data_IF_874642670785
#
_entry.id   IF_874642670785
#
_cell.length_a   1.000
_cell.length_b   1.000
_cell.length_c   1.000
_cell.angle_alpha   90.00
_cell.angle_beta   90.00
_cell.angle_gamma   90.00
#
_symmetry.space_group_name_H-M   'P 1'
#
loop_
_entity.id
_entity.type
_entity.pdbx_description
1 polymer ?
#
# COMPACT_ATOMS: atom_id res chain seq x y z
N UNK A 1 22.70 -58.51 -115.86
CA UNK A 1 22.68 -57.07 -115.40
C UNK A 1 23.43 -56.76 -114.60
N UNK A 2 24.25 -56.06 -114.95
CA UNK A 2 25.50 -55.47 -113.98
C UNK A 2 24.36 -54.30 -113.32
N UNK A 3 25.08 -53.28 -112.38
CA UNK A 3 24.74 -52.73 -111.56
C UNK A 3 25.80 -51.17 -111.88
N UNK A 4 25.58 -49.92 -112.20
CA UNK A 4 26.60 -49.00 -112.60
C UNK A 4 27.10 -48.57 -111.19
N UNK A 5 28.28 -48.30 -111.32
CA UNK A 5 29.20 -47.97 -109.94
C UNK A 5 28.70 -46.68 -108.97
N UNK A 6 27.82 -45.54 -109.84
CA UNK A 6 27.36 -44.33 -109.38
C UNK A 6 26.24 -44.72 -108.23
N UNK A 7 24.89 -46.08 -108.47
CA UNK A 7 24.08 -46.21 -108.13
C UNK A 7 25.06 -46.90 -106.57
N UNK A 8 25.75 -47.68 -106.63
CA UNK A 8 26.52 -48.35 -105.67
C UNK A 8 26.94 -47.30 -104.87
N UNK A 9 27.69 -46.27 -105.32
CA UNK A 9 28.49 -44.99 -104.46
C UNK A 9 27.26 -44.03 -103.89
N UNK A 10 26.31 -43.68 -104.55
CA UNK A 10 25.14 -42.79 -103.95
C UNK A 10 24.51 -43.68 -102.89
N UNK A 11 23.98 -45.07 -103.06
CA UNK A 11 23.77 -46.24 -101.89
C UNK A 11 24.32 -45.72 -101.00
N UNK A 12 26.43 -45.89 -101.10
CA UNK A 12 26.91 -46.06 -99.68
C UNK A 12 26.57 -44.89 -99.22
N UNK A 13 26.71 -43.27 -99.71
CA UNK A 13 26.90 -41.90 -98.91
C UNK A 13 25.26 -41.48 -98.42
N UNK A 14 24.04 -42.68 -98.49
CA UNK A 14 23.07 -42.65 -97.79
C UNK A 14 22.97 -43.19 -96.66
N UNK A 15 24.01 -44.52 -96.93
CA UNK A 15 23.87 -45.83 -95.96
C UNK A 15 24.69 -45.26 -94.75
N UNK A 16 26.11 -44.20 -95.26
CA UNK A 16 27.06 -43.55 -94.43
C UNK A 16 26.36 -42.12 -93.04
N UNK A 17 25.47 -41.43 -93.94
CA UNK A 17 25.01 -40.35 -93.59
C UNK A 17 23.16 -40.99 -92.62
N UNK A 18 22.57 -41.88 -93.02
CA UNK A 18 21.64 -42.43 -92.18
C UNK A 18 22.68 -42.56 -90.98
N UNK A 19 23.43 -43.72 -91.02
CA UNK A 19 24.46 -44.38 -89.57
C UNK A 19 25.15 -43.24 -89.57
N UNK A 20 25.06 -41.88 -89.39
CA UNK A 20 26.09 -41.04 -88.71
C UNK A 20 24.85 -40.26 -88.19
N UNK A 21 23.65 -40.36 -88.77
CA UNK A 21 22.37 -39.22 -88.04
C UNK A 21 21.99 -40.50 -87.33
N UNK A 22 21.90 -41.90 -87.12
CA UNK A 22 21.40 -43.16 -86.17
C UNK A 22 22.62 -42.75 -84.67
N UNK A 23 24.26 -42.70 -85.01
CA UNK A 23 24.66 -42.72 -84.20
C UNK A 23 24.50 -41.51 -83.25
N UNK A 24 24.52 -39.99 -84.08
CA UNK A 24 24.24 -38.57 -83.38
C UNK A 24 22.83 -38.90 -83.00
N UNK A 25 22.01 -39.12 -82.91
CA UNK A 25 20.62 -39.18 -82.63
C UNK A 25 20.87 -39.86 -80.74
N UNK A 26 21.46 -41.70 -81.49
CA UNK A 26 21.71 -42.69 -79.87
C UNK A 26 22.65 -41.65 -78.97
N UNK A 27 23.44 -41.02 -79.46
CA UNK A 27 24.38 -40.35 -78.37
C UNK A 27 23.20 -39.07 -77.95
N UNK A 28 22.40 -38.44 -78.38
CA UNK A 28 21.47 -37.36 -78.23
C UNK A 28 20.69 -38.16 -77.50
N UNK A 29 19.84 -38.87 -77.79
CA UNK A 29 19.12 -39.55 -76.63
C UNK A 29 19.62 -39.99 -75.39
N UNK A 30 20.70 -40.80 -75.21
CA UNK A 30 21.48 -41.00 -74.29
C UNK A 30 21.51 -39.80 -73.41
N UNK A 31 22.42 -38.60 -73.92
CA UNK A 31 22.55 -37.50 -73.20
C UNK A 31 21.12 -36.82 -72.15
N UNK A 32 20.09 -37.24 -73.61
CA UNK A 32 18.27 -36.63 -73.32
C UNK A 32 18.11 -37.55 -71.51
N UNK A 33 18.27 -39.35 -71.61
CA UNK A 33 18.04 -39.77 -70.73
C UNK A 33 18.91 -39.53 -69.18
N UNK A 34 19.92 -39.22 -69.31
CA UNK A 34 21.06 -38.92 -68.37
C UNK A 34 20.51 -37.22 -67.67
N UNK A 35 19.97 -36.70 -68.16
CA UNK A 35 19.49 -34.99 -67.71
C UNK A 35 17.94 -35.64 -66.88
N UNK A 36 16.80 -36.50 -67.61
CA UNK A 36 15.87 -37.56 -66.85
C UNK A 36 16.43 -37.90 -65.73
N UNK A 37 17.24 -38.49 -65.73
CA UNK A 37 17.81 -39.21 -64.03
C UNK A 37 17.95 -38.03 -63.70
N UNK A 38 18.92 -37.37 -63.82
CA UNK A 38 19.18 -36.21 -62.79
C UNK A 38 18.26 -35.34 -62.45
N UNK A 39 17.39 -35.27 -63.13
CA UNK A 39 15.86 -34.67 -62.88
C UNK A 39 14.94 -35.14 -62.07
N UNK A 40 14.53 -36.10 -62.27
CA UNK A 40 14.47 -37.53 -61.11
C UNK A 40 14.73 -37.98 -59.60
N UNK A 41 16.18 -37.72 -59.51
CA UNK A 41 17.12 -37.51 -58.30
C UNK A 41 17.12 -35.75 -57.85
N UNK A 42 16.75 -34.90 -58.81
CA UNK A 42 16.66 -33.71 -57.84
C UNK A 42 14.89 -33.89 -57.47
N UNK A 43 14.16 -34.35 -58.18
CA UNK A 43 12.65 -34.30 -57.44
C UNK A 43 12.19 -35.35 -56.13
N UNK A 44 13.23 -36.07 -55.78
CA UNK A 44 13.22 -37.62 -54.58
C UNK A 44 13.72 -36.30 -53.32
N UNK A 45 15.01 -35.25 -54.11
CA UNK A 45 15.56 -35.09 -53.04
C UNK A 45 14.41 -33.75 -52.38
N UNK A 46 13.59 -33.35 -53.62
CA UNK A 46 12.70 -32.23 -53.00
C UNK A 46 11.55 -32.77 -52.14
N UNK A 47 10.99 -34.21 -52.78
CA UNK A 47 10.04 -34.84 -51.85
C UNK A 47 10.71 -34.99 -50.55
N UNK A 48 11.95 -35.42 -50.48
CA UNK A 48 12.22 -35.86 -48.85
C UNK A 48 12.45 -34.72 -47.90
N UNK A 49 13.00 -33.03 -48.55
CA UNK A 49 12.87 -31.77 -47.92
C UNK A 49 11.41 -31.88 -47.10
N UNK A 50 9.95 -31.73 -48.75
CA UNK A 50 8.60 -31.74 -48.10
C UNK A 50 8.50 -32.35 -47.11
N UNK A 51 8.91 -33.59 -47.00
CA UNK A 51 8.43 -34.74 -45.85
C UNK A 51 9.12 -34.15 -44.63
N UNK A 52 10.22 -33.46 -44.63
CA UNK A 52 11.36 -32.75 -43.81
C UNK A 52 10.25 -31.85 -42.81
N UNK A 53 9.65 -30.79 -43.84
CA UNK A 53 8.75 -29.48 -43.73
C UNK A 53 7.56 -30.09 -42.98
N UNK A 54 6.61 -30.88 -43.29
CA UNK A 54 6.08 -31.32 -43.02
C UNK A 54 6.14 -32.00 -41.53
N UNK A 55 6.72 -32.68 -41.14
CA UNK A 55 7.47 -33.30 -39.88
C UNK A 55 8.07 -32.13 -39.03
N UNK A 56 8.62 -30.95 -39.37
CA UNK A 56 8.44 -29.90 -38.42
C UNK A 56 7.53 -28.66 -38.08
N UNK A 57 6.12 -28.54 -39.12
CA UNK A 57 5.45 -28.66 -38.89
C UNK A 57 4.53 -29.41 -37.97
N UNK A 58 4.19 -30.45 -38.14
CA UNK A 58 3.40 -31.23 -36.74
C UNK A 58 3.72 -31.07 -35.59
N UNK A 59 5.44 -30.94 -35.58
CA UNK A 59 5.94 -30.50 -34.28
C UNK A 59 5.62 -29.08 -33.64
N UNK A 60 5.60 -28.32 -34.84
CA UNK A 60 5.31 -26.70 -34.41
C UNK A 60 3.77 -27.02 -33.65
N UNK A 61 2.91 -27.37 -34.22
CA UNK A 61 1.56 -27.37 -34.21
C UNK A 61 1.56 -28.36 -32.60
N UNK A 62 1.87 -29.17 -32.72
CA UNK A 62 2.23 -30.19 -31.01
C UNK A 62 2.76 -28.73 -29.94
N UNK A 63 3.67 -28.16 -30.24
CA UNK A 63 3.93 -26.86 -29.32
C UNK A 63 3.53 -26.14 -29.22
N UNK A 64 2.05 -25.47 -30.12
CA UNK A 64 1.46 -23.99 -29.69
C UNK A 64 0.20 -25.02 -29.20
N UNK A 65 -0.44 -26.11 -29.00
CA UNK A 65 -0.82 -27.00 -28.49
C UNK A 65 -0.97 -27.10 -27.11
N UNK A 66 0.74 -27.62 -26.64
CA UNK A 66 1.07 -27.43 -25.70
C UNK A 66 1.02 -26.15 -24.74
N UNK A 67 1.50 -24.75 -25.34
CA UNK A 67 1.42 -23.61 -25.25
C UNK A 67 -0.07 -22.96 -24.95
N UNK A 68 -0.80 -23.23 -25.79
CA UNK A 68 -2.73 -23.01 -24.89
C UNK A 68 -2.74 -23.35 -24.02
N UNK A 69 -2.82 -25.05 -23.72
CA UNK A 69 -2.85 -25.53 -22.40
C UNK A 69 -2.21 -24.89 -21.15
N UNK A 70 -0.88 -24.34 -21.47
CA UNK A 70 0.09 -23.61 -20.51
C UNK A 70 -1.69 -22.29 -20.09
N UNK A 71 -1.28 -21.58 -21.26
CA UNK A 71 -2.30 -20.43 -21.04
C UNK A 71 -3.35 -20.67 -20.12
N UNK A 72 -4.27 -21.74 -20.52
CA UNK A 72 -5.84 -21.59 -19.95
C UNK A 72 -5.75 -22.39 -18.71
N UNK A 73 -4.26 -23.27 -17.82
CA UNK A 73 -3.82 -22.92 -16.28
C UNK A 73 -3.61 -22.07 -15.85
N UNK A 74 -2.69 -20.97 -17.03
CA UNK A 74 -2.47 -19.73 -16.22
C UNK A 74 -3.49 -19.17 -15.86
N UNK A 75 -4.26 -18.76 -16.81
CA UNK A 75 -5.70 -18.03 -16.60
C UNK A 75 -6.46 -18.70 -14.90
N UNK A 76 -6.56 -20.18 -15.11
CA UNK A 76 -6.94 -20.94 -13.92
C UNK A 76 -6.40 -20.34 -12.81
N UNK A 77 -5.06 -20.08 -12.51
CA UNK A 77 -4.03 -19.92 -11.34
C UNK A 77 -5.01 -17.97 -11.14
N UNK A 78 -4.73 -17.09 -11.93
CA UNK A 78 -5.11 -15.78 -12.10
C UNK A 78 -6.44 -15.94 -11.44
N UNK A 79 -7.95 -16.66 -12.23
CA UNK A 79 -8.93 -16.93 -11.28
C UNK A 79 -8.78 -17.13 -9.62
N UNK A 80 -7.85 -18.27 -9.49
CA UNK A 80 -8.04 -18.30 -8.38
C UNK A 80 -7.90 -17.07 -7.21
N UNK A 81 -6.29 -17.15 -7.93
CA UNK A 81 -5.70 -15.97 -7.14
C UNK A 81 -6.70 -14.63 -6.66
N UNK A 82 -7.33 -13.82 -7.74
CA UNK A 82 -8.31 -12.83 -7.63
C UNK A 82 -9.43 -13.48 -6.64
N UNK A 83 -10.08 -14.51 -6.44
CA UNK A 83 -10.35 -15.53 -5.63
C UNK A 83 -10.60 -15.49 -4.04
N UNK A 84 -8.88 -15.76 -3.74
CA UNK A 84 -7.99 -15.50 -3.01
C UNK A 84 -8.11 -14.18 -2.07
N UNK A 85 -7.86 -12.91 -3.16
CA UNK A 85 -7.46 -11.51 -2.72
C UNK A 85 -9.02 -10.99 -2.07
N UNK A 86 -10.22 -11.11 -2.95
CA UNK A 86 -11.64 -10.99 -2.41
C UNK A 86 -12.11 -11.43 -1.10
N UNK A 87 -11.11 -12.61 -0.52
CA UNK A 87 -11.66 -13.37 0.87
C UNK A 87 -10.91 -12.32 1.52
N UNK A 88 -9.35 -12.23 1.03
CA UNK A 88 -8.48 -11.05 2.07
C UNK A 88 -9.31 -9.44 2.38
N UNK A 89 -9.83 -9.24 1.26
CA UNK A 89 -10.66 -8.12 1.06
C UNK A 89 -11.28 -7.91 2.59
N UNK A 90 -12.80 -9.40 2.02
CA UNK A 90 -13.54 -9.57 3.11
C UNK A 90 -12.93 -9.15 4.66
N UNK A 91 -12.18 -10.01 4.50
CA UNK A 91 -11.19 -10.76 5.95
C UNK A 91 -10.93 -9.17 6.76
N UNK A 92 -10.37 -8.27 6.20
CA UNK A 92 -9.88 -7.06 6.45
C UNK A 92 -10.97 -6.19 6.95
N UNK A 93 -11.81 -6.12 6.26
CA UNK A 93 -13.29 -5.31 6.56
C UNK A 93 -13.90 -5.85 7.61
N UNK A 94 -13.74 -6.95 7.83
CA UNK A 94 -14.50 -7.77 9.13
C UNK A 94 -13.83 -7.42 10.37
N UNK A 95 -12.17 -7.40 9.91
CA UNK A 95 -11.23 -7.27 11.04
C UNK A 95 -11.30 -5.44 11.66
N UNK A 96 -11.57 -5.04 10.96
CA UNK A 96 -11.46 -3.24 10.61
C UNK A 96 -12.55 -2.72 12.08
N UNK A 97 -14.09 -3.39 11.03
CA UNK A 97 -14.97 -3.73 11.59
C UNK A 97 -14.83 -4.05 13.58
N UNK A 98 -14.05 -5.16 13.84
CA UNK A 98 -14.20 -5.71 14.96
C UNK A 98 -12.96 -4.78 15.65
N UNK A 99 -12.03 -4.17 15.39
CA UNK A 99 -11.05 -3.26 15.75
C UNK A 99 -11.91 -2.47 16.05
N UNK A 100 -12.82 -1.61 15.62
CA UNK A 100 -13.34 -0.29 15.35
C UNK A 100 -14.65 -0.32 17.09
N UNK A 101 -15.11 -1.39 16.77
CA UNK A 101 -15.92 -1.98 17.86
C UNK A 101 -15.52 -2.15 19.35
N UNK A 102 -14.04 -2.59 19.28
CA UNK A 102 -13.41 -3.03 20.65
C UNK A 102 -12.74 -1.90 21.08
N UNK A 103 -12.03 -0.88 20.23
CA UNK A 103 -12.10 0.65 20.47
C UNK A 103 -12.97 1.33 21.04
N UNK A 104 -14.30 1.11 20.60
CA UNK A 104 -15.13 2.22 21.09
C UNK A 104 -15.81 1.41 22.65
N UNK A 105 -15.79 -0.08 22.77
CA UNK A 105 -15.61 -0.55 24.09
C UNK A 105 -14.74 -0.37 25.00
N UNK A 106 -13.52 -0.60 24.63
CA UNK A 106 -12.76 -0.19 25.64
C UNK A 106 -12.13 1.31 26.18
N UNK A 107 -12.54 2.79 24.80
CA UNK A 107 -12.92 4.02 25.27
C UNK A 107 -14.04 3.93 26.23
N UNK A 108 -15.32 3.68 25.88
CA UNK A 108 -16.58 3.68 26.81
C UNK A 108 -16.12 3.14 28.20
N UNK A 109 -15.59 1.97 28.70
CA UNK A 109 -15.27 1.18 29.77
C UNK A 109 -14.33 1.77 30.32
N UNK A 110 -13.25 2.98 29.90
CA UNK A 110 -12.54 3.89 30.58
C UNK A 110 -13.24 5.06 30.51
N UNK A 111 -13.84 5.61 30.15
CA UNK A 111 -14.70 6.73 30.47
C UNK A 111 -15.43 6.16 31.88
N UNK A 112 -16.05 5.73 31.89
CA UNK A 112 -16.84 5.08 32.72
C UNK A 112 -15.92 5.35 33.85
N UNK A 113 -15.11 3.76 34.33
CA UNK A 113 -14.13 3.84 35.33
C UNK A 113 -13.66 4.61 35.50
N UNK A 114 -13.10 5.64 35.34
CA UNK A 114 -12.31 7.17 35.37
C UNK A 114 -13.23 7.92 35.76
N UNK A 115 -14.44 7.97 35.10
CA UNK A 115 -15.91 8.86 36.00
C UNK A 115 -15.59 8.81 37.30
N UNK A 116 -15.79 7.06 37.48
CA UNK A 116 -16.29 6.35 39.02
C UNK A 116 -15.32 6.91 39.70
N UNK A 117 -13.64 6.81 39.41
CA UNK A 117 -12.59 6.78 39.94
C UNK A 117 -12.62 8.12 40.83
N UNK A 118 -12.65 9.23 39.54
CA UNK A 118 -12.18 10.42 39.72
C UNK A 118 -13.83 11.04 41.27
N UNK A 119 -15.23 10.60 40.79
CA UNK A 119 -16.31 11.19 42.03
C UNK A 119 -15.57 10.55 43.25
N UNK A 120 -14.96 8.74 43.53
CA UNK A 120 -14.57 8.54 44.53
C UNK A 120 -13.99 9.31 45.13
N UNK A 121 -12.43 9.52 44.54
CA UNK A 121 -11.75 10.71 44.95
C UNK A 121 -11.94 12.16 45.38
N UNK A 122 -13.35 12.43 44.57
CA UNK A 122 -13.45 13.92 45.10
C UNK A 122 -14.19 14.02 46.29
N UNK A 123 -15.14 13.00 46.41
CA UNK A 123 -15.57 12.90 47.20
C UNK A 123 -15.08 12.15 49.16
N UNK A 124 -14.02 11.39 48.79
CA UNK A 124 -12.95 11.20 49.68
C UNK A 124 -12.23 12.44 50.26
N UNK A 125 -11.79 13.18 49.50
CA UNK A 125 -11.13 14.21 49.38
C UNK A 125 -12.28 15.64 49.79
N UNK A 126 -13.63 15.93 49.68
CA UNK A 126 -14.46 16.40 50.07
C UNK A 126 -14.44 16.18 51.70
N UNK A 127 -14.63 14.96 52.05
CA UNK A 127 -15.02 14.54 53.29
C UNK A 127 -13.53 15.31 54.77
N UNK A 128 -12.45 14.60 54.27
CA UNK A 128 -11.06 15.08 54.98
C UNK A 128 -10.98 16.31 54.61
N UNK A 129 -11.19 16.92 53.92
CA UNK A 129 -11.09 18.46 54.14
C UNK A 129 -12.55 19.01 55.13
N UNK A 130 -13.94 18.99 55.44
CA UNK A 130 -14.55 18.88 56.30
C UNK A 130 -14.33 18.38 57.13
N UNK A 131 -13.85 17.57 57.70
CA UNK A 131 -13.57 17.24 59.00
C UNK A 131 -11.90 17.93 59.61
N UNK A 132 -11.55 18.73 58.90
CA UNK A 132 -10.52 19.75 58.92
C UNK A 132 -10.93 20.92 59.44
N UNK A 133 -12.14 21.68 58.50
CA UNK A 133 -12.76 22.45 58.98
C UNK A 133 -13.53 22.49 60.23
N UNK A 134 -14.48 21.43 60.09
CA UNK A 134 -15.14 20.81 61.35
C UNK A 134 -14.65 21.02 62.79
N UNK A 135 -13.01 20.20 62.99
CA UNK A 135 -12.20 20.59 63.73
C UNK A 135 -11.59 21.72 64.62
N UNK A 136 -11.37 22.74 63.46
CA UNK A 136 -10.64 24.56 63.06
C UNK A 136 -12.09 24.98 64.01
N UNK A 137 -13.40 24.73 63.57
CA UNK A 137 -14.61 24.89 64.37
C UNK A 137 -14.73 25.00 65.71
N UNK A 138 -14.44 23.21 65.67
CA UNK A 138 -14.49 22.90 67.58
C UNK A 138 -13.65 23.69 68.61
N UNK A 139 -12.25 24.10 67.76
CA UNK A 139 -11.06 24.76 68.70
C UNK A 139 -11.65 26.47 68.55
N UNK A 140 -12.34 26.76 68.24
CA UNK A 140 -12.67 28.24 67.97
C UNK A 140 -11.80 29.08 67.24
N UNK A 141 -10.73 28.18 66.50
CA UNK A 141 -9.97 28.95 65.53
C UNK A 141 -11.09 29.76 64.16
N UNK A 142 -12.35 29.22 64.34
CA UNK A 142 -13.53 29.27 62.87
C UNK A 142 -14.28 29.82 63.79
N UNK A 143 -15.35 30.90 63.43
CA UNK A 143 -16.93 30.90 63.29
C UNK A 143 -17.87 30.16 62.88
N UNK A 144 -18.90 30.09 63.39
CA UNK A 144 -20.00 28.87 62.60
C UNK A 144 -20.22 29.47 61.16
N UNK A 145 -21.03 30.85 61.37
CA UNK A 145 -20.69 30.86 59.38
C UNK A 145 -19.33 30.91 59.00
N UNK A 146 -18.20 31.03 59.25
CA UNK A 146 -16.94 30.64 58.24
C UNK A 146 -17.11 28.98 58.30
N UNK A 147 -17.03 28.40 59.02
CA UNK A 147 -16.83 26.91 59.26
C UNK A 147 -18.31 26.19 57.56
N UNK A 148 -19.11 27.00 58.07
CA UNK A 148 -20.88 26.67 56.72
C UNK A 148 -19.87 27.38 55.36
N UNK A 149 -19.60 28.52 55.77
CA UNK A 149 -19.20 28.73 54.07
C UNK A 149 -17.91 27.96 53.84
N UNK A 150 -16.76 27.83 54.17
CA UNK A 150 -15.74 26.60 53.71
C UNK A 150 -16.31 25.26 53.11
N UNK A 151 -17.14 24.40 54.23
CA UNK A 151 -17.55 23.47 53.84
C UNK A 151 -18.75 23.75 52.38
N UNK A 152 -19.23 24.70 52.42
CA UNK A 152 -19.94 24.61 50.82
C UNK A 152 -19.00 25.02 50.16
N UNK A 153 -18.39 25.94 50.11
CA UNK A 153 -16.75 26.31 48.90
C UNK A 153 -16.03 24.96 48.62
N UNK A 154 -15.66 23.87 49.35
CA UNK A 154 -14.63 22.83 49.26
C UNK A 154 -15.76 22.03 48.62
N UNK A 155 -17.18 21.83 48.90
CA UNK A 155 -18.44 20.66 48.10
C UNK A 155 -18.14 21.61 46.59
N UNK A 156 -18.58 22.61 46.40
CA UNK A 156 -18.83 23.71 45.17
C UNK A 156 -17.82 22.95 44.36
N UNK A 157 -16.37 23.55 44.82
CA UNK A 157 -14.97 23.23 43.98
C UNK A 157 -14.95 21.57 43.38
N UNK A 158 -14.60 20.95 44.45
CA UNK A 158 -14.78 19.40 44.52
C UNK A 158 -15.74 18.80 43.51
N UNK A 159 -16.76 19.14 43.40
CA UNK A 159 -18.34 19.24 42.64
C UNK A 159 -17.84 19.24 41.01
N UNK A 160 -16.86 20.33 40.75
CA UNK A 160 -16.93 20.89 39.75
C UNK A 160 -15.79 20.37 38.94
N UNK A 161 -14.75 19.65 39.99
CA UNK A 161 -13.92 18.30 39.10
C UNK A 161 -14.05 17.56 38.90
N UNK A 162 -15.35 16.95 39.25
CA UNK A 162 -15.77 16.03 38.60
C UNK A 162 -16.88 15.48 37.83
N UNK A 163 -17.31 16.78 37.17
CA UNK A 163 -18.04 16.93 36.02
C UNK A 163 -17.31 17.13 34.82
N UNK A 164 -15.86 17.04 34.88
CA UNK A 164 -14.81 17.46 33.34
C UNK A 164 -14.86 16.38 32.31
N UNK A 165 -15.01 16.89 31.28
CA UNK A 165 -15.55 15.52 30.22
C UNK A 165 -14.37 14.95 29.61
N UNK A 166 -14.32 14.42 28.24
CA UNK A 166 -13.43 13.29 27.89
C UNK A 166 -12.52 14.80 27.02
N UNK A 167 -11.28 14.47 26.81
CA UNK A 167 -9.96 15.02 26.55
C UNK A 167 -10.30 15.90 25.34
N UNK A 168 -10.43 17.30 25.58
CA UNK A 168 -10.60 18.19 24.75
C UNK A 168 -10.10 19.20 23.84
N UNK A 169 -8.44 18.08 23.84
CA UNK A 169 -7.72 18.83 23.12
C UNK A 169 -8.15 17.93 21.92
N UNK A 170 -7.80 19.06 20.85
CA UNK A 170 -7.83 18.37 18.61
C UNK A 170 -7.27 18.12 18.70
N UNK A 171 -6.45 17.03 17.56
CA UNK A 171 -5.33 16.60 17.39
C UNK A 171 -4.07 17.69 17.14
N UNK A 172 -5.02 18.41 16.33
CA UNK A 172 -3.96 19.34 15.62
C UNK A 172 -3.64 20.71 17.04
N UNK A 173 -4.45 21.10 18.14
CA UNK A 173 -3.77 21.40 19.18
C UNK A 173 -3.02 20.49 20.03
N UNK A 174 -2.97 19.23 20.35
CA UNK A 174 -2.22 18.38 20.81
C UNK A 174 -0.52 18.43 20.13
N UNK A 175 -0.65 18.30 19.04
CA UNK A 175 0.35 18.30 18.03
C UNK A 175 1.55 19.79 17.96
N UNK A 176 0.21 20.79 18.13
CA UNK A 176 1.03 22.03 18.32
C UNK A 176 1.77 22.04 20.01
N UNK A 177 0.88 22.05 20.88
CA UNK A 177 1.52 21.73 22.43
C UNK A 177 2.71 20.97 22.23
N UNK A 178 2.42 19.87 21.84
CA UNK A 178 3.85 18.87 21.82
C UNK A 178 5.05 19.52 20.90
N UNK A 179 5.04 20.67 19.87
CA UNK A 179 6.11 21.15 19.09
C UNK A 179 6.62 21.97 19.78
N UNK A 180 5.68 22.96 20.53
CA UNK A 180 5.93 23.83 20.92
C UNK A 180 6.78 24.12 22.62
N UNK A 181 6.49 22.87 23.66
CA UNK A 181 7.41 22.21 24.64
C UNK A 181 8.29 21.77 24.33
N UNK A 182 8.44 21.31 23.24
CA UNK A 182 9.58 20.74 22.54
C UNK A 182 11.10 21.14 22.25
N UNK A 183 10.69 22.73 22.25
CA UNK A 183 11.74 23.51 21.45
C UNK A 183 12.72 24.10 23.06
N UNK A 184 13.84 24.48 22.66
CA UNK A 184 14.38 25.46 23.51
C UNK A 184 13.66 26.57 24.07
N UNK A 185 13.58 26.99 25.10
CA UNK A 185 13.09 28.37 26.01
C UNK A 185 13.32 29.42 24.94
N UNK A 186 14.54 29.72 24.41
CA UNK A 186 15.07 30.75 23.51
C UNK A 186 14.36 30.67 22.01
N UNK A 187 14.00 29.41 22.02
CA UNK A 187 13.64 29.09 20.38
C UNK A 187 12.51 30.04 19.89
N UNK A 188 11.50 29.82 21.24
CA UNK A 188 9.92 30.01 21.07
C UNK A 188 9.36 31.56 21.12
N UNK A 189 8.31 31.67 20.05
CA UNK A 189 7.68 32.95 19.97
C UNK A 189 6.95 33.43 20.77
N UNK A 190 6.56 34.76 21.02
CA UNK A 190 5.28 35.17 21.43
C UNK A 190 4.50 34.95 21.36
N UNK A 191 4.07 34.36 19.93
CA UNK A 191 2.57 34.21 19.20
C UNK A 191 2.33 33.05 19.41
N UNK A 192 3.39 31.76 19.71
CA UNK A 192 3.41 30.54 19.90
C UNK A 192 3.23 30.47 21.53
N UNK A 193 3.11 31.32 22.29
CA UNK A 193 3.10 31.62 23.88
C UNK A 193 1.90 31.88 23.88
N UNK A 194 1.67 32.40 23.28
CA UNK A 194 -0.16 33.37 23.24
C UNK A 194 -1.19 32.31 22.59
N UNK A 195 -0.73 31.98 21.85
CA UNK A 195 -1.44 30.33 21.38
C UNK A 195 -1.71 29.70 22.53
N UNK A 196 -0.61 28.75 22.59
CA UNK A 196 -0.94 27.96 23.86
C UNK A 196 -1.21 28.23 25.70
N UNK A 197 -1.18 29.74 25.81
CA UNK A 197 -2.35 30.25 26.95
C UNK A 197 -3.69 30.31 26.29
N UNK A 198 -3.86 30.78 25.18
CA UNK A 198 -5.24 30.86 24.73
C UNK A 198 -5.98 29.45 25.42
N UNK A 199 -5.07 28.44 25.01
CA UNK A 199 -5.13 27.07 24.51
C UNK A 199 -5.74 26.57 26.33
N UNK A 200 -4.35 27.07 26.98
CA UNK A 200 -4.09 26.41 28.54
C UNK A 200 -6.10 27.46 29.20
N UNK A 201 -6.14 28.57 28.79
CA UNK A 201 -7.35 29.12 29.26
C UNK A 201 -8.69 28.45 29.45
N UNK A 202 -8.85 28.04 27.82
CA UNK A 202 -9.94 27.66 27.56
C UNK A 202 -10.43 25.93 28.07
N UNK A 203 -9.06 25.43 27.76
CA UNK A 203 -9.11 23.81 28.27
C UNK A 203 -9.41 24.15 30.04
N UNK A 204 -8.97 25.60 30.87
CA UNK A 204 -9.04 25.30 32.42
C UNK A 204 -10.33 26.24 32.29
N UNK A 205 -11.08 27.10 31.79
CA UNK A 205 -11.90 27.81 31.87
C UNK A 205 -13.26 27.03 31.38
N UNK A 206 -13.72 26.59 30.35
CA UNK A 206 -14.15 25.95 29.36
C UNK A 206 -14.75 24.74 29.27
N UNK A 207 -13.47 23.96 29.35
CA UNK A 207 -13.23 22.51 29.17
C UNK A 207 -13.04 21.73 30.67
N UNK A 208 -13.08 22.50 31.81
CA UNK A 208 -12.82 22.04 32.90
C UNK A 208 -11.28 21.28 33.41
N UNK A 209 -10.71 21.06 32.48
CA UNK A 209 -9.55 20.31 32.35
C UNK A 209 -8.29 21.07 33.34
N UNK A 210 -7.87 20.95 34.14
CA UNK A 210 -6.76 20.91 34.82
C UNK A 210 -5.30 21.11 34.40
N UNK A 211 -5.14 20.66 33.63
CA UNK A 211 -4.07 20.57 32.53
C UNK A 211 -3.74 22.05 31.94
N UNK A 212 -5.31 22.46 31.37
CA UNK A 212 -4.98 24.07 30.79
C UNK A 212 -4.51 24.95 32.01
N UNK A 213 -4.32 24.77 33.06
CA UNK A 213 -3.94 25.57 34.29
C UNK A 213 -2.44 25.95 34.01
N UNK A 214 -1.96 24.42 34.12
CA UNK A 214 -0.31 24.18 33.47
C UNK A 214 0.44 24.85 32.30
N UNK A 215 -0.20 24.71 31.14
CA UNK A 215 -0.04 25.19 30.12
C UNK A 215 -0.49 26.67 30.12
N UNK A 216 -1.36 27.40 30.52
CA UNK A 216 -1.39 28.67 30.47
C UNK A 216 -0.25 29.36 31.38
N UNK A 217 0.01 28.79 32.45
CA UNK A 217 1.11 29.29 33.22
C UNK A 217 2.56 29.43 32.63
N UNK A 218 2.48 28.44 32.17
CA UNK A 218 3.78 27.84 31.36
C UNK A 218 4.56 28.69 30.61
N UNK A 219 3.17 28.86 29.42
CA UNK A 219 3.13 30.29 28.43
C UNK A 219 3.62 31.17 28.97
N UNK A 220 2.78 31.86 29.94
CA UNK A 220 2.98 33.54 30.61
C UNK A 220 4.12 33.50 31.34
N UNK A 221 4.89 32.56 31.63
CA UNK A 221 6.11 32.67 32.29
C UNK A 221 7.37 32.72 31.14
N UNK A 222 7.19 31.70 30.79
CA UNK A 222 7.96 31.94 29.41
C UNK A 222 8.09 33.15 28.63
N UNK A 223 6.49 33.33 28.13
CA UNK A 223 6.92 34.67 27.54
C UNK A 223 7.42 35.80 28.39
N UNK A 224 7.40 35.82 29.58
CA UNK A 224 7.70 37.40 30.28
C UNK A 224 9.57 37.21 30.50
N UNK A 225 9.91 35.93 30.42
CA UNK A 225 11.67 35.80 30.39
C UNK A 225 11.73 36.18 28.85
N UNK A 226 11.29 36.25 27.71
CA UNK A 226 11.76 36.29 26.78
C UNK A 226 11.60 37.37 26.76
N UNK A 227 10.68 38.26 26.86
CA UNK A 227 10.55 39.98 27.23
C UNK A 227 11.54 40.59 27.89
N UNK A 228 11.41 39.96 28.67
CA UNK A 228 13.25 40.66 30.16
C UNK A 228 14.39 40.29 29.35
N UNK A 229 14.53 38.98 28.78
CA UNK A 229 15.97 38.92 28.28
C UNK A 229 16.74 39.60 26.89
N UNK A 230 15.32 40.15 25.81
CA UNK A 230 15.24 40.97 24.67
C UNK A 230 15.23 42.43 25.21
N UNK A 231 15.32 42.88 26.21
CA UNK A 231 15.62 44.10 27.33
C UNK A 231 16.77 44.45 27.70
N UNK A 232 17.20 43.32 28.03
CA UNK A 232 19.35 43.23 28.60
C UNK A 232 19.86 42.96 27.10
N UNK A 233 19.43 42.88 26.25
CA UNK A 233 20.21 42.58 24.82
C UNK A 233 20.04 43.77 23.84
N UNK A 234 19.30 44.89 24.56
CA UNK A 234 19.39 46.25 23.89
C UNK A 234 19.37 47.02 24.68
#
# INVERSE_FOLDING_TARGET
>A
MQIPWDTVATVLTVVTSIGTLAYWLGRKFTEIDSRFKLIDERFKTIDERFRSIDERFKQIDKRFEQIEKRFEEIDSRFERIEERFREIDRRFDEFKKYVDTKFEDLRNYIDVRMEKMLKTIARATTHTHEVVIEYLGLKGLLEEKEVTYLRHRVREVLEAYTTATPNPLTKEELEFLKKLFSKDINEMTIEELDRAYEIGIRLFSKDMDDRGYFIAIAAITIKAYLKFKKKQDT
#
